data_IF_112317834669
#
_entry.id   IF_112317834669
#
_cell.length_a   1.000
_cell.length_b   1.000
_cell.length_c   1.000
_cell.angle_alpha   90.00
_cell.angle_beta   90.00
_cell.angle_gamma   90.00
#
_symmetry.space_group_name_H-M   'P 1'
#
loop_
_entity.id
_entity.type
_entity.pdbx_description
1 polymer ?
#
# COMPACT_ATOMS: atom_id res chain seq x y z
N UNK A 1 -9.85 -23.61 -15.17
CA UNK A 1 -8.84 -22.66 -14.96
C UNK A 1 -9.38 -22.14 -13.54
N UNK A 2 -8.20 -22.64 -12.51
CA UNK A 2 -8.35 -22.19 -11.37
C UNK A 2 -7.67 -20.83 -10.99
N UNK A 3 -8.66 -19.72 -10.88
CA UNK A 3 -8.01 -18.69 -9.77
C UNK A 3 -6.86 -18.88 -8.91
N UNK A 4 -5.91 -18.04 -9.30
CA UNK A 4 -4.88 -18.07 -8.52
C UNK A 4 -5.09 -17.32 -7.34
N UNK A 5 -5.57 -17.41 -6.13
CA UNK A 5 -5.73 -17.05 -5.01
C UNK A 5 -3.99 -16.35 -4.75
N UNK A 6 -4.36 -14.99 -5.54
CA UNK A 6 -3.15 -13.93 -5.26
C UNK A 6 -3.99 -13.09 -3.96
N UNK A 7 -5.28 -13.16 -3.68
CA UNK A 7 -5.42 -12.92 -2.25
C UNK A 7 -5.57 -13.14 -0.99
N UNK A 8 -4.44 -12.94 -0.34
CA UNK A 8 -4.35 -12.60 0.90
C UNK A 8 -3.35 -11.74 1.48
N UNK A 9 -3.04 -10.72 0.52
CA UNK A 9 -2.43 -9.11 1.28
C UNK A 9 -3.42 -8.22 0.66
N UNK A 10 -5.21 -8.67 0.59
CA UNK A 10 -6.20 -7.62 0.18
C UNK A 10 -6.74 -7.55 1.49
N UNK A 11 -6.07 -6.71 1.80
CA UNK A 11 -7.61 -6.09 2.98
C UNK A 11 -6.95 -5.31 4.42
N UNK A 12 -6.13 -5.61 4.29
CA UNK A 12 -5.88 -5.28 5.98
C UNK A 12 -5.13 -3.11 6.04
N UNK A 13 -4.76 -2.90 5.38
CA UNK A 13 -4.23 -1.44 5.19
C UNK A 13 -5.37 -1.04 5.65
N UNK A 14 -6.36 -0.64 4.36
CA UNK A 14 -7.57 -0.02 4.17
C UNK A 14 -8.83 0.04 5.47
N UNK A 15 -8.47 -1.10 6.32
CA UNK A 15 -9.47 -1.73 7.38
C UNK A 15 -8.69 -1.97 8.79
N UNK A 16 -8.24 -0.98 9.37
CA UNK A 16 -7.45 -0.66 10.49
C UNK A 16 -6.93 -2.64 11.04
N UNK A 17 -5.59 -2.74 11.15
CA UNK A 17 -5.39 -3.73 11.62
C UNK A 17 -4.99 -3.34 13.82
N UNK A 18 -5.95 -4.26 14.42
CA UNK A 18 -6.51 -4.31 15.67
C UNK A 18 -5.47 -3.96 16.63
N UNK A 19 -3.94 -3.46 16.07
CA UNK A 19 -2.70 -3.57 16.91
C UNK A 19 -1.96 -2.22 16.93
N UNK A 20 -2.26 -1.08 16.35
CA UNK A 20 -1.84 0.61 16.46
C UNK A 20 -3.07 1.47 16.68
N UNK A 21 -3.07 1.84 17.93
CA UNK A 21 -3.56 3.29 18.04
C UNK A 21 -3.34 4.11 17.20
N UNK A 22 -4.18 4.47 16.20
CA UNK A 22 -4.10 5.49 15.34
C UNK A 22 -4.23 6.87 15.84
N UNK A 23 -3.17 7.66 15.67
CA UNK A 23 -2.94 8.98 16.06
C UNK A 23 -4.64 9.89 15.63
N UNK A 24 -5.15 10.20 16.71
CA UNK A 24 -6.69 11.01 16.76
C UNK A 24 -5.79 12.40 16.41
N UNK A 25 -6.73 12.81 15.38
CA UNK A 25 -7.13 14.22 15.06
C UNK A 25 -7.41 14.73 16.46
N UNK A 26 -6.63 15.84 16.89
CA UNK A 26 -7.29 16.79 18.09
C UNK A 26 -8.93 17.73 17.47
N UNK A 27 -10.08 17.68 18.57
CA UNK A 27 -10.97 18.63 18.14
C UNK A 27 -10.79 19.76 17.69
N UNK A 28 -9.68 20.59 17.77
CA UNK A 28 -9.63 22.02 17.20
C UNK A 28 -8.14 21.63 16.02
N UNK A 29 -7.99 20.68 15.37
CA UNK A 29 -7.26 20.51 14.52
C UNK A 29 -7.45 21.47 12.99
N UNK A 30 -6.98 21.64 12.62
CA UNK A 30 -7.19 22.26 10.78
C UNK A 30 -7.75 20.99 10.27
N UNK A 31 -8.15 21.23 9.30
CA UNK A 31 -7.86 20.16 7.59
C UNK A 31 -6.59 20.23 6.98
N UNK A 32 -5.94 20.82 7.31
CA UNK A 32 -4.54 20.63 6.82
C UNK A 32 -3.55 19.30 8.01
N UNK A 33 -3.71 19.22 9.76
CA UNK A 33 -3.34 18.66 10.60
C UNK A 33 -4.37 17.47 10.47
N UNK A 34 -5.50 17.48 10.02
CA UNK A 34 -6.37 16.17 9.65
C UNK A 34 -5.59 15.14 8.88
N UNK A 35 -5.38 15.85 7.20
CA UNK A 35 -5.06 15.37 6.19
C UNK A 35 -3.81 14.95 6.68
N UNK A 36 -2.68 14.82 7.33
CA UNK A 36 -1.02 14.98 7.67
C UNK A 36 -0.97 13.42 8.82
N UNK A 37 -2.28 13.79 9.62
CA UNK A 37 -2.45 12.47 10.60
C UNK A 37 -2.86 11.45 9.58
N UNK A 38 -3.52 11.47 8.96
CA UNK A 38 -4.25 10.62 8.05
C UNK A 38 -3.28 10.08 7.02
N UNK A 39 -2.14 10.49 6.42
CA UNK A 39 -1.07 10.05 5.90
C UNK A 39 -0.14 9.40 7.16
N UNK A 40 0.24 9.93 7.90
CA UNK A 40 1.18 9.46 8.93
C UNK A 40 0.86 8.13 9.66
N UNK A 41 -0.69 7.70 9.63
CA UNK A 41 -1.07 6.62 10.84
C UNK A 41 -1.29 5.59 8.80
N UNK A 42 -1.51 6.24 7.85
CA UNK A 42 -1.22 4.70 6.72
C UNK A 42 -0.56 4.36 6.55
N UNK A 43 1.14 5.21 6.79
CA UNK A 43 2.84 5.00 6.55
C UNK A 43 2.80 3.50 7.78
N UNK A 44 2.21 4.35 9.07
CA UNK A 44 2.51 3.41 10.68
C UNK A 44 2.01 2.08 10.22
N UNK A 45 0.29 1.89 9.64
CA UNK A 45 -0.01 1.06 9.06
C UNK A 45 0.46 0.15 8.06
N UNK A 46 1.12 0.39 7.30
CA UNK A 46 1.71 -0.02 6.43
C UNK A 46 3.64 -0.92 6.44
N UNK A 47 4.16 0.46 7.65
CA UNK A 47 5.16 -0.60 8.08
C UNK A 47 5.12 -2.07 9.62
N UNK A 48 3.66 -1.72 10.16
CA UNK A 48 3.75 -2.54 10.93
C UNK A 48 2.97 -3.80 10.87
N UNK A 49 2.91 -4.06 9.48
CA UNK A 49 2.49 -5.44 8.96
C UNK A 49 3.43 -6.58 8.86
N UNK A 50 4.56 -6.23 9.27
CA UNK A 50 5.59 -7.60 9.15
C UNK A 50 5.37 -8.41 10.53
N UNK A 51 5.15 -9.71 10.51
CA UNK A 51 4.99 -10.79 11.23
C UNK A 51 6.49 -11.32 11.71
N UNK A 52 6.76 -11.64 13.16
CA UNK A 52 7.54 -12.81 12.99
C UNK A 52 8.18 -14.01 12.54
N UNK A 53 7.62 -14.71 11.52
CA UNK A 53 7.63 -15.10 10.26
C UNK A 53 8.71 -14.60 9.55
N UNK A 54 9.01 -13.22 9.18
CA UNK A 54 9.51 -12.53 8.07
C UNK A 54 10.89 -12.41 8.75
N UNK A 55 11.34 -12.43 10.61
CA UNK A 55 12.52 -12.52 10.77
C UNK A 55 13.73 -13.40 10.70
N UNK A 56 12.81 -14.81 10.78
CA UNK A 56 13.51 -15.89 10.38
C UNK A 56 13.98 -15.93 8.50
N UNK A 57 13.20 -15.22 7.84
CA UNK A 57 13.12 -15.17 6.55
C UNK A 57 14.87 -14.32 6.36
N UNK A 58 14.57 -13.39 6.87
CA UNK A 58 15.37 -12.16 6.98
C UNK A 58 16.66 -13.07 7.34
N UNK A 59 16.47 -13.43 8.52
CA UNK A 59 17.99 -14.42 8.63
C UNK A 59 18.48 -14.86 7.53
N UNK A 60 17.54 -16.07 7.38
CA UNK A 60 17.87 -17.08 5.83
C UNK A 60 18.63 -15.98 4.64
N UNK A 61 17.83 -14.75 4.31
CA UNK A 61 18.47 -13.98 3.47
C UNK A 61 19.82 -13.29 3.91
N UNK A 62 20.24 -13.23 5.39
CA UNK A 62 21.15 -12.14 5.53
C UNK A 62 22.38 -13.50 5.90
N UNK A 63 21.85 -15.03 6.07
CA UNK A 63 23.13 -16.57 5.73
C UNK A 63 23.41 -16.47 4.04
N UNK A 64 22.08 -16.31 2.98
CA UNK A 64 22.56 -16.43 2.20
C UNK A 64 23.80 -15.57 1.23
N UNK A 65 23.28 -13.93 1.88
CA UNK A 65 24.04 -13.06 1.06
C UNK A 65 25.59 -13.61 1.84
N UNK A 66 25.84 -13.96 2.81
CA UNK A 66 27.04 -13.77 3.46
C UNK A 66 27.72 -15.16 2.55
N UNK A 67 26.98 -16.49 2.27
CA UNK A 67 27.25 -17.28 1.39
C UNK A 67 28.05 -16.81 0.10
N UNK A 68 27.54 -16.23 0.29
CA UNK A 68 27.81 -15.47 -1.92
C UNK A 68 29.33 -14.57 -1.16
N UNK A 69 28.95 -13.86 -0.49
CA UNK A 69 30.44 -13.41 0.35
C UNK A 69 31.61 -14.12 0.23
N UNK A 70 31.08 -15.40 1.04
CA UNK A 70 32.18 -16.50 1.74
C UNK A 70 33.00 -17.09 0.14
N UNK A 71 32.10 -17.57 -0.57
CA UNK A 71 32.74 -17.90 -1.95
C UNK A 71 33.08 -16.84 -2.89
N UNK A 72 33.03 -15.47 -3.04
CA UNK A 72 34.21 -14.60 -3.56
C UNK A 72 35.53 -14.51 -2.83
N UNK A 73 35.24 -15.26 -1.49
CA UNK A 73 36.88 -14.82 -0.85
C UNK A 73 37.36 -16.55 -0.79
N UNK A 74 36.68 -17.55 -1.69
CA UNK A 74 37.37 -18.90 -1.91
C UNK A 74 37.04 -19.75 -0.21
N UNK A 75 36.08 -19.07 0.44
CA UNK A 75 35.83 -20.06 1.95
C UNK A 75 34.97 -20.68 1.91
N UNK A 76 35.29 -21.85 0.90
CA UNK A 76 34.24 -22.84 0.69
C UNK A 76 33.26 -23.40 2.30
N UNK A 77 33.93 -23.59 3.47
CA UNK A 77 33.63 -24.03 4.65
C UNK A 77 32.57 -22.90 5.20
N UNK A 78 33.18 -21.82 5.21
CA UNK A 78 32.15 -20.68 5.99
C UNK A 78 30.58 -20.76 4.71
N UNK A 79 31.02 -20.46 3.85
CA UNK A 79 30.12 -20.67 2.21
C UNK A 79 28.56 -21.90 2.99
N UNK A 80 29.26 -22.82 3.52
CA UNK A 80 28.78 -24.42 4.16
C UNK A 80 27.80 -24.19 4.62
N UNK A 81 28.58 -23.25 6.03
CA UNK A 81 27.96 -23.44 7.86
C UNK A 81 26.82 -21.74 7.33
N UNK A 82 27.27 -21.01 6.14
CA UNK A 82 25.90 -19.94 6.20
C UNK A 82 24.75 -20.24 5.34
N UNK A 83 25.39 -21.66 4.00
CA UNK A 83 24.20 -22.00 3.38
C UNK A 83 23.24 -22.86 4.75
N UNK A 84 23.56 -23.89 5.40
CA UNK A 84 23.43 -24.77 6.24
C UNK A 84 22.61 -24.05 7.43
N UNK A 85 22.88 -22.63 7.63
CA UNK A 85 21.94 -21.60 8.87
C UNK A 85 21.18 -21.42 8.08
N UNK A 86 20.95 -20.91 6.55
CA UNK A 86 20.29 -20.43 5.56
C UNK A 86 18.58 -21.06 5.88
N UNK A 87 19.26 -22.74 5.59
CA UNK A 87 18.04 -23.72 5.00
C UNK A 87 17.66 -24.05 6.19
N UNK A 88 18.13 -24.01 7.26
CA UNK A 88 17.62 -24.31 8.85
C UNK A 88 16.91 -23.44 9.03
N UNK A 89 16.45 -22.22 8.65
CA UNK A 89 15.84 -21.08 9.24
C UNK A 89 14.48 -21.14 8.52
N UNK A 90 14.88 -21.39 7.44
CA UNK A 90 13.54 -21.64 6.36
C UNK A 90 12.46 -23.23 6.85
N UNK A 91 13.44 -23.96 7.22
CA UNK A 91 12.87 -25.22 7.47
C UNK A 91 11.85 -24.85 8.88
N UNK A 92 12.26 -24.31 9.45
CA UNK A 92 11.49 -23.98 10.90
C UNK A 92 9.79 -22.70 10.22
N UNK A 93 10.24 -22.08 8.99
CA UNK A 93 8.94 -21.34 8.55
C UNK A 93 8.33 -22.18 7.54
N UNK A 94 8.86 -23.46 7.19
CA UNK A 94 7.94 -24.72 6.06
C UNK A 94 7.32 -25.93 7.13
N UNK A 95 7.73 -25.68 8.30
CA UNK A 95 7.00 -26.68 9.40
C UNK A 95 5.77 -25.93 9.71
N UNK A 96 5.74 -24.70 9.63
CA UNK A 96 4.16 -24.22 9.97
C UNK A 96 3.69 -24.68 9.38
N UNK A 97 2.30 -24.80 10.03
CA UNK A 97 1.15 -25.95 9.34
C UNK A 97 0.04 -24.85 8.22
N UNK A 98 0.25 -23.45 8.26
CA UNK A 98 -0.05 -22.86 7.19
C UNK A 98 0.90 -21.95 6.68
N UNK A 99 2.50 -22.33 6.18
CA UNK A 99 3.41 -21.50 5.54
C UNK A 99 2.84 -20.89 4.61
N UNK A 100 3.18 -19.80 4.13
CA UNK A 100 2.48 -19.34 2.85
C UNK A 100 3.13 -19.65 1.43
N UNK A 101 2.67 -19.43 0.32
CA UNK A 101 3.42 -20.00 -0.91
C UNK A 101 4.53 -18.59 -1.26
N UNK A 102 4.16 -17.02 -1.30
CA UNK A 102 5.28 -16.31 -0.78
C UNK A 102 5.22 -15.52 0.30
N UNK A 103 6.44 -15.56 1.60
CA UNK A 103 6.38 -14.92 2.44
C UNK A 103 6.84 -13.50 2.67
N UNK A 104 6.03 -12.62 2.73
CA UNK A 104 6.85 -11.17 3.11
C UNK A 104 7.80 -11.25 3.51
N UNK A 105 8.96 -10.32 3.18
CA UNK A 105 10.37 -10.37 4.11
C UNK A 105 10.38 -9.05 3.89
N UNK A 106 9.90 -7.72 3.31
CA UNK A 106 10.24 -6.09 3.36
C UNK A 106 8.83 -5.31 2.49
N UNK A 107 8.56 -4.01 3.41
CA UNK A 107 7.89 -3.58 2.47
C UNK A 107 8.25 -2.35 2.25
N UNK A 108 8.10 -1.81 1.19
CA UNK A 108 8.44 -0.99 0.28
C UNK A 108 7.32 0.14 0.43
N UNK A 109 7.40 1.85 1.41
CA UNK A 109 6.35 2.56 1.22
C UNK A 109 6.77 3.74 0.67
N UNK A 110 6.41 4.16 -0.50
CA UNK A 110 6.20 5.39 -1.79
C UNK A 110 5.39 6.21 -1.55
N UNK A 111 5.24 7.80 -0.87
CA UNK A 111 4.51 8.37 -1.04
C UNK A 111 4.53 9.45 -1.57
N UNK A 112 3.11 9.66 -2.87
CA UNK A 112 3.43 11.04 -3.65
C UNK A 112 2.33 11.51 -3.89
N UNK A 113 2.34 13.13 -3.48
CA UNK A 113 1.13 13.80 -3.06
C UNK A 113 1.09 14.79 -4.08
N UNK A 114 -0.35 14.80 -4.77
CA UNK A 114 -0.74 15.63 -5.73
C UNK A 114 -0.89 16.96 -4.96
N UNK A 115 -0.51 18.10 -5.50
CA UNK A 115 -0.27 19.44 -4.59
C UNK A 115 -0.95 20.59 -5.19
N UNK A 116 -2.07 20.31 -5.43
CA UNK A 116 -3.27 21.11 -6.34
C UNK A 116 -5.00 20.53 -6.32
N UNK A 117 -5.62 21.03 -6.93
CA UNK A 117 -7.12 21.48 -6.77
C UNK A 117 -7.54 20.80 -8.58
N UNK A 118 -8.75 19.61 -7.91
CA UNK A 118 -9.53 18.79 -9.18
C UNK A 118 -9.53 19.78 -10.11
N UNK A 119 -9.83 20.84 -10.44
CA UNK A 119 -9.71 22.29 -11.34
C UNK A 119 -8.06 22.02 -11.86
N UNK A 120 -7.41 22.24 -11.01
CA UNK A 120 -5.69 22.04 -11.55
C UNK A 120 -5.65 20.90 -12.25
N UNK A 121 -6.08 19.50 -12.21
CA UNK A 121 -6.38 18.08 -12.58
C UNK A 121 -7.09 18.59 -13.50
N UNK A 122 -7.88 19.05 -13.88
CA UNK A 122 -8.72 19.07 -15.17
C UNK A 122 -8.00 20.22 -16.56
N UNK A 123 -7.19 20.98 -15.70
CA UNK A 123 -6.48 21.89 -16.77
C UNK A 123 -5.68 21.58 -17.71
N UNK A 124 -4.72 20.62 -16.51
CA UNK A 124 -3.49 19.48 -16.89
C UNK A 124 -4.12 18.55 -17.81
N UNK A 125 -5.26 18.09 -17.59
CA UNK A 125 -5.57 16.99 -18.92
C UNK A 125 -5.83 17.53 -19.68
N UNK A 126 -6.91 18.78 -20.05
CA UNK A 126 -6.87 19.28 -21.72
C UNK A 126 -5.65 19.80 -22.02
N UNK A 127 -4.60 20.24 -21.75
CA UNK A 127 -3.48 20.44 -22.15
C UNK A 127 -2.93 19.03 -22.78
N UNK A 128 -2.98 18.67 -22.21
CA UNK A 128 -2.54 16.66 -21.68
C UNK A 128 -3.08 16.57 -23.54
N UNK A 129 -4.36 16.20 -23.41
CA UNK A 129 -4.93 15.57 -24.43
C UNK A 129 -4.96 16.89 -25.90
N UNK A 130 -4.77 17.93 -25.88
CA UNK A 130 -4.11 19.00 -26.78
C UNK A 130 -2.69 18.21 -27.46
N UNK A 131 -1.85 18.34 -26.15
CA UNK A 131 -0.35 17.80 -26.72
C UNK A 131 0.03 16.42 -27.15
N UNK A 132 -1.27 15.43 -27.10
CA UNK A 132 -1.50 14.31 -27.43
C UNK A 132 -2.43 14.53 -29.54
N UNK A 133 -2.87 15.09 -29.20
CA UNK A 133 -3.85 15.56 -30.55
C UNK A 133 -2.70 15.88 -31.44
N UNK A 134 -1.43 17.19 -30.91
CA UNK A 134 -0.40 17.44 -31.84
C UNK A 134 0.71 16.90 -32.37
N UNK A 135 0.77 15.53 -31.53
CA UNK A 135 1.79 14.57 -31.42
C UNK A 135 2.52 14.77 -30.55
N UNK A 136 2.62 15.45 -29.44
CA UNK A 136 3.65 16.15 -28.87
C UNK A 136 3.39 14.84 -27.57
N UNK A 137 4.08 13.79 -27.66
CA UNK A 137 4.15 12.28 -26.52
C UNK A 137 4.70 13.05 -25.10
N UNK A 138 6.03 13.75 -25.84
CA UNK A 138 7.22 13.96 -24.24
C UNK A 138 6.86 14.72 -23.16
N UNK A 139 6.28 15.99 -24.16
CA UNK A 139 5.41 17.25 -23.25
C UNK A 139 4.49 16.64 -22.66
N UNK A 140 3.48 16.37 -23.07
CA UNK A 140 2.40 15.64 -22.41
C UNK A 140 2.92 14.46 -21.34
N UNK A 141 3.67 13.57 -21.79
CA UNK A 141 4.18 12.57 -20.58
C UNK A 141 5.09 13.46 -19.30
N UNK A 142 5.51 14.68 -19.67
CA UNK A 142 6.00 15.65 -18.85
C UNK A 142 4.84 15.86 -17.72
N UNK A 143 3.84 16.32 -18.32
CA UNK A 143 2.57 16.85 -17.80
C UNK A 143 2.08 15.60 -16.80
N UNK A 144 1.70 14.21 -17.24
CA UNK A 144 1.02 13.58 -16.99
C UNK A 144 1.75 13.02 -15.67
N UNK A 145 3.11 12.67 -15.82
CA UNK A 145 4.12 12.21 -14.08
C UNK A 145 3.28 12.70 -13.25
N UNK A 146 3.53 14.28 -12.95
CA UNK A 146 3.00 14.85 -11.44
C UNK A 146 1.35 14.50 -10.96
N UNK A 147 0.71 14.59 -12.10
CA UNK A 147 -0.49 13.93 -11.86
C UNK A 147 -1.17 12.55 -11.19
N UNK A 148 -0.72 12.53 -9.26
CA UNK A 148 -0.51 11.20 -8.79
C UNK A 148 -0.78 11.76 -7.68
N UNK A 149 -1.59 11.11 -6.48
CA UNK A 149 -1.99 11.10 -5.14
C UNK A 149 -1.94 9.99 -4.77
N UNK A 150 -1.07 8.99 -4.46
CA UNK A 150 -1.05 7.71 -3.55
C UNK A 150 -0.12 7.38 -2.42
N UNK A 151 -0.21 6.54 -2.02
CA UNK A 151 1.08 5.48 -1.23
C UNK A 151 0.87 4.66 -1.80
N UNK A 152 2.36 4.08 -2.44
CA UNK A 152 2.40 2.67 -3.05
C UNK A 152 3.17 1.67 -1.90
N UNK A 153 2.48 1.09 -1.83
CA UNK A 153 2.98 -0.32 -0.70
C UNK A 153 3.32 -1.60 -1.62
N UNK A 154 4.74 -1.58 -1.41
CA UNK A 154 5.51 -2.90 -2.55
C UNK A 154 5.68 -3.68 -1.66
N UNK A 155 5.30 -5.11 -1.26
CA UNK A 155 5.34 -6.52 -0.41
C UNK A 155 6.72 -6.84 -1.55
N UNK A 156 7.63 -6.65 -0.99
CA UNK A 156 8.68 -8.30 -1.48
C UNK A 156 8.41 -9.49 -0.49
N UNK A 157 8.35 -10.40 -1.39
CA UNK A 157 8.10 -11.43 -0.89
C UNK A 157 9.28 -12.86 -1.26
N UNK A 158 9.41 -13.56 -0.72
CA UNK A 158 10.20 -14.56 -0.99
C UNK A 158 9.31 -15.53 -1.02
N UNK A 159 9.77 -16.45 -2.20
CA UNK A 159 9.11 -17.55 -3.05
C UNK A 159 9.80 -18.80 -2.03
N UNK A 160 8.71 -19.34 -1.35
CA UNK A 160 9.08 -20.43 0.03
C UNK A 160 8.83 -21.92 -1.45
N UNK A 161 8.63 -21.96 -2.15
CA UNK A 161 8.62 -22.80 -3.47
C UNK A 161 9.69 -23.46 -3.97
N UNK A 162 10.67 -22.03 -4.26
CA UNK A 162 11.89 -22.37 -4.91
C UNK A 162 12.48 -21.48 -4.38
N UNK A 163 13.10 -21.27 -3.82
CA UNK A 163 13.92 -20.52 -2.62
C UNK A 163 14.74 -21.58 -1.96
N UNK A 164 14.42 -22.41 -1.29
CA UNK A 164 14.78 -23.37 -0.64
C UNK A 164 15.56 -24.65 -1.31
N UNK A 165 14.97 -24.98 -2.83
CA UNK A 165 15.67 -25.66 -3.39
C UNK A 165 16.76 -25.20 -4.40
N UNK A 166 16.98 -23.86 -4.57
CA UNK A 166 17.55 -23.26 -4.89
C UNK A 166 19.62 -22.75 -3.84
N UNK A 167 18.85 -22.63 -2.46
CA UNK A 167 19.99 -22.99 -1.40
C UNK A 167 20.73 -24.55 -1.15
N UNK A 168 19.71 -25.21 -1.27
CA UNK A 168 20.44 -27.14 -1.40
C UNK A 168 21.12 -27.24 -2.99
N UNK A 169 20.24 -26.48 -3.91
CA UNK A 169 21.29 -26.27 -5.38
C UNK A 169 22.65 -26.07 -5.34
N UNK A 170 22.53 -24.65 -4.21
CA UNK A 170 24.16 -23.84 -4.20
C UNK A 170 24.99 -24.76 -3.60
N UNK A 171 24.28 -25.23 -1.99
CA UNK A 171 25.33 -26.18 -1.17
C UNK A 171 25.70 -27.28 -1.40
N UNK A 172 25.38 -27.95 -2.92
CA UNK A 172 25.80 -29.12 -3.56
C UNK A 172 26.96 -28.63 -4.41
N UNK A 173 26.40 -27.65 -5.23
CA UNK A 173 27.80 -27.24 -5.79
C UNK A 173 29.50 -26.63 -5.14
N UNK A 174 28.78 -26.42 -3.70
CA UNK A 174 29.51 -25.86 -3.15
C UNK A 174 30.50 -27.40 -2.80
N UNK A 175 29.46 -28.37 -1.80
CA UNK A 175 30.44 -29.65 -2.06
C UNK A 175 30.57 -30.39 -3.01
N UNK A 176 30.52 -30.08 -3.91
CA UNK A 176 31.20 -30.64 -5.54
C UNK A 176 32.27 -29.83 -5.99
N UNK A 177 32.87 -28.68 -4.99
CA UNK A 177 33.86 -27.95 -5.38
C UNK A 177 33.60 -26.87 -7.04
N UNK A 178 32.59 -26.55 -6.92
CA UNK A 178 31.95 -25.98 -8.19
C UNK A 178 31.13 -24.21 -7.44
N UNK A 179 32.24 -23.90 -6.99
CA UNK A 179 32.09 -22.61 -6.49
C UNK A 179 31.36 -21.22 -7.06
N UNK A 180 31.93 -21.59 -8.69
CA UNK A 180 31.03 -20.36 -9.52
C UNK A 180 29.71 -20.43 -10.18
N UNK A 181 29.19 -22.11 -9.68
CA UNK A 181 27.82 -22.42 -10.31
C UNK A 181 27.28 -22.21 -8.72
N UNK A 182 27.71 -22.15 -7.51
CA UNK A 182 27.08 -21.44 -6.31
C UNK A 182 26.35 -20.85 -6.58
N UNK A 183 27.50 -19.53 -6.79
CA UNK A 183 27.42 -18.29 -7.06
C UNK A 183 26.20 -18.26 -7.68
N UNK A 184 25.89 -18.29 -9.14
CA UNK A 184 25.31 -18.19 -10.02
C UNK A 184 23.87 -18.46 -9.53
N UNK A 185 23.83 -19.39 -9.08
CA UNK A 185 22.54 -19.87 -8.53
C UNK A 185 22.16 -19.23 -6.81
N UNK A 186 22.96 -18.60 -6.28
CA UNK A 186 22.61 -18.02 -4.76
C UNK A 186 21.95 -16.49 -5.79
N UNK A 187 22.67 -15.93 -7.10
CA UNK A 187 22.39 -14.87 -7.13
C UNK A 187 21.11 -14.65 -8.42
N UNK A 188 20.70 -15.78 -8.86
CA UNK A 188 19.50 -15.92 -9.03
C UNK A 188 18.05 -15.91 -8.32
N UNK A 189 18.78 -17.21 -6.96
CA UNK A 189 17.47 -17.30 -5.87
C UNK A 189 17.51 -15.78 -5.34
N UNK A 190 18.24 -14.87 -4.56
CA UNK A 190 18.32 -13.36 -4.28
C UNK A 190 17.74 -12.69 -5.11
N UNK A 191 17.51 -12.49 -6.53
CA UNK A 191 16.76 -11.87 -7.54
C UNK A 191 15.45 -12.40 -8.11
N UNK A 192 14.60 -13.06 -7.37
CA UNK A 192 13.76 -13.97 -7.68
C UNK A 192 12.13 -13.67 -6.74
N UNK A 193 12.80 -12.72 -6.00
CA UNK A 193 11.83 -11.62 -5.10
C UNK A 193 10.33 -11.61 -5.70
N UNK A 194 9.15 -11.82 -5.11
CA UNK A 194 8.42 -11.83 -5.81
C UNK A 194 7.58 -9.84 -5.29
N UNK A 195 7.14 -9.29 -5.99
CA UNK A 195 6.78 -7.64 -5.33
C UNK A 195 5.35 -7.94 -6.22
N UNK A 196 4.58 -7.08 -5.21
CA UNK A 196 3.26 -6.92 -5.07
C UNK A 196 3.00 -5.46 -4.54
N UNK A 197 2.73 -4.83 -5.42
CA UNK A 197 2.32 -3.28 -5.29
C UNK A 197 0.95 -3.18 -4.99
N UNK A 198 0.28 -2.44 -3.80
CA UNK A 198 -0.48 -1.99 -3.35
C UNK A 198 -0.87 -0.19 -3.52
N UNK A 199 -1.83 0.19 -4.19
CA UNK A 199 -1.93 1.67 -4.03
C UNK A 199 -2.98 2.10 -3.27
N UNK A 200 -2.40 2.93 -2.18
CA UNK A 200 -3.92 3.69 -1.34
C UNK A 200 -3.62 5.02 -1.76
N UNK A 201 -5.13 5.54 -2.54
CA UNK A 201 -5.48 7.03 -2.94
C UNK A 201 -5.50 7.69 -1.93
N UNK A 202 -4.33 8.85 -1.84
CA UNK A 202 -4.63 9.91 -0.81
C UNK A 202 -5.93 10.42 -0.13
N UNK A 203 -6.29 11.02 -1.27
CA UNK A 203 -7.45 11.80 -1.20
C UNK A 203 -8.51 11.21 -0.92
N UNK A 204 -8.78 9.44 -1.09
CA UNK A 204 -9.88 8.84 -0.64
C UNK A 204 -9.47 8.65 1.08
N UNK A 205 -8.35 8.73 1.20
CA UNK A 205 -7.75 8.59 2.61
C UNK A 205 -8.07 10.03 3.40
N UNK A 206 -7.55 10.81 2.86
CA UNK A 206 -8.12 12.36 3.54
C UNK A 206 -9.48 12.32 3.80
N UNK A 207 -10.60 12.03 2.73
CA UNK A 207 -11.83 12.36 2.67
C UNK A 207 -12.58 11.24 3.78
N UNK A 208 -12.09 9.95 4.19
CA UNK A 208 -12.16 9.82 5.30
C UNK A 208 -12.17 9.90 6.62
N UNK A 209 -10.90 10.34 6.67
CA UNK A 209 -10.18 11.06 8.16
C UNK A 209 -11.36 12.32 8.36
N UNK A 210 -11.70 13.14 7.10
CA UNK A 210 -12.12 14.73 7.61
C UNK A 210 -13.67 13.98 7.53
N UNK A 211 -14.31 13.08 7.19
CA UNK A 211 -15.66 12.59 8.06
C UNK A 211 -15.63 12.17 9.41
N UNK A 212 -14.65 11.08 9.61
CA UNK A 212 -14.34 11.14 10.91
C UNK A 212 -14.46 12.09 11.83
N UNK A 213 -13.51 13.41 11.63
CA UNK A 213 -13.16 14.22 12.34
C UNK A 213 -14.64 15.08 12.31
N UNK A 214 -15.20 15.19 11.46
CA UNK A 214 -16.29 15.78 10.72
C UNK A 214 -17.64 15.35 12.32
N UNK A 215 -17.66 13.72 11.84
CA UNK A 215 -18.60 13.39 12.88
C UNK A 215 -18.30 13.28 14.96
N UNK A 216 -16.73 13.52 14.88
CA UNK A 216 -16.64 13.51 16.60
C UNK A 216 -17.01 15.26 16.71
N UNK A 217 -17.00 16.19 15.96
CA UNK A 217 -16.93 17.38 16.42
C UNK A 217 -18.54 18.16 16.02
N UNK A 218 -19.02 17.33 15.32
CA UNK A 218 -20.39 17.96 14.89
C UNK A 218 -21.47 18.72 15.76
N UNK A 219 -21.53 18.14 16.95
CA UNK A 219 -22.26 18.39 17.81
C UNK A 219 -21.68 20.04 19.05
N UNK A 220 -20.48 19.78 18.88
CA UNK A 220 -19.82 20.98 19.44
C UNK A 220 -19.41 22.09 18.75
N UNK A 221 -19.07 21.87 17.95
CA UNK A 221 -18.79 22.93 16.43
C UNK A 221 -19.22 22.31 14.94
N UNK A 222 -20.42 23.10 15.22
CA UNK A 222 -21.20 22.89 13.35
C UNK A 222 -20.02 23.45 12.34
N UNK A 223 -19.47 24.78 12.52
CA UNK A 223 -18.74 25.05 11.63
C UNK A 223 -18.01 24.68 10.71
N UNK A 224 -17.30 24.60 11.69
CA UNK A 224 -15.88 23.33 11.76
C UNK A 224 -16.03 21.98 11.50
N UNK A 225 -17.36 21.34 11.85
CA UNK A 225 -17.49 20.20 11.43
C UNK A 225 -17.90 20.34 9.86
N UNK A 226 -18.59 21.62 9.26
CA UNK A 226 -18.85 21.62 7.53
C UNK A 226 -17.53 21.97 6.95
N UNK A 227 -16.76 22.69 7.64
CA UNK A 227 -15.65 22.61 6.90
C UNK A 227 -14.41 21.53 6.21
N UNK A 228 -14.92 20.71 7.51
CA UNK A 228 -14.20 19.24 7.43
C UNK A 228 -14.78 18.69 6.17
N UNK A 229 -16.58 18.49 6.02
CA UNK A 229 -17.16 17.83 5.47
C UNK A 229 -16.75 18.54 3.32
N UNK A 230 -16.87 20.03 3.53
CA UNK A 230 -16.04 20.61 2.67
C UNK A 230 -14.91 19.95 2.05
N UNK A 231 -14.12 20.07 2.76
CA UNK A 231 -13.11 19.49 2.41
C UNK A 231 -12.52 18.27 2.11
N UNK A 232 -13.46 17.10 2.88
CA UNK A 232 -13.79 15.63 2.20
C UNK A 232 -14.00 16.04 0.87
N UNK A 233 -15.31 16.57 0.71
CA UNK A 233 -16.07 16.59 -0.47
C UNK A 233 -14.61 17.09 -1.75
N UNK A 234 -13.92 17.81 -1.26
CA UNK A 234 -13.01 18.50 -2.52
C UNK A 234 -12.12 17.34 -2.90
N UNK A 235 -11.44 16.66 -1.27
CA UNK A 235 -10.78 15.19 -1.73
C UNK A 235 -11.81 14.68 -2.55
N UNK A 236 -12.67 13.94 -2.26
CA UNK A 236 -13.33 13.17 -3.79
C UNK A 236 -13.12 13.63 -4.87
N UNK A 237 -13.41 14.93 -4.89
CA UNK A 237 -13.17 15.51 -6.49
C UNK A 237 -11.93 14.98 -7.02
N UNK A 238 -10.72 15.45 -6.05
CA UNK A 238 -9.26 15.12 -6.36
C UNK A 238 -9.18 13.31 -6.72
N UNK A 239 -9.63 12.90 -6.27
CA UNK A 239 -10.04 11.70 -6.42
C UNK A 239 -10.04 11.00 -7.83
N UNK A 240 -11.26 11.67 -8.48
CA UNK A 240 -12.34 11.24 -9.37
C UNK A 240 -11.13 11.77 -10.33
N UNK A 241 -10.84 12.97 -10.29
CA UNK A 241 -10.35 13.64 -11.56
C UNK A 241 -9.00 13.32 -11.73
N UNK A 242 -7.99 12.74 -11.06
CA UNK A 242 -6.89 11.91 -10.78
C UNK A 242 -7.45 10.02 -11.39
N UNK A 243 -8.21 10.09 -11.53
CA UNK A 243 -8.79 8.57 -11.73
C UNK A 243 -8.87 7.62 -11.43
N UNK A 244 -9.12 7.40 -9.91
CA UNK A 244 -9.30 6.56 -8.81
C UNK A 244 -10.67 6.23 -9.18
N UNK A 245 -10.60 4.52 -9.65
CA UNK A 245 -11.99 4.12 -10.18
C UNK A 245 -12.51 3.08 -8.71
N UNK A 246 -13.86 2.87 -8.71
CA UNK A 246 -13.94 1.80 -8.00
C UNK A 246 -15.25 0.81 -8.76
N UNK A 247 -14.68 -0.67 -8.28
CA UNK A 247 -15.82 -1.51 -9.19
C UNK A 247 -17.16 -1.38 -7.86
N UNK A 248 -17.25 -0.81 -6.58
CA UNK A 248 -18.14 -0.72 -6.17
C UNK A 248 -19.32 0.08 -6.87
N UNK A 249 -21.34 -0.53 -6.35
CA UNK A 249 -22.36 -0.42 -7.08
C UNK A 249 -21.88 1.57 -6.19
N UNK A 250 -21.69 1.62 -5.23
CA UNK A 250 -21.18 3.58 -4.62
C UNK A 250 -20.31 4.10 -5.56
N UNK A 251 -20.96 5.30 -5.58
CA UNK A 251 -20.41 6.23 -6.88
C UNK A 251 -19.69 7.35 -6.16
N UNK A 252 -19.09 8.39 -6.66
CA UNK A 252 -18.12 9.67 -6.35
C UNK A 252 -19.79 10.41 -5.91
N UNK A 253 -20.70 10.52 -7.07
CA UNK A 253 -22.19 11.56 -6.93
C UNK A 253 -22.64 10.99 -6.03
N UNK A 254 -22.81 9.52 -5.53
CA UNK A 254 -23.27 9.02 -4.19
C UNK A 254 -22.57 9.42 -3.04
N UNK A 255 -21.44 9.76 -3.33
CA UNK A 255 -20.63 9.91 -1.46
C UNK A 255 -21.03 11.46 -1.38
N UNK A 256 -20.60 12.26 -2.64
CA UNK A 256 -20.81 13.97 -2.46
C UNK A 256 -22.65 14.49 -1.99
N UNK A 257 -23.45 13.12 -2.50
CA UNK A 257 -24.72 13.66 -2.26
C UNK A 257 -24.81 13.50 -0.92
N UNK A 258 -24.43 11.78 -0.22
CA UNK A 258 -24.53 11.75 1.09
C UNK A 258 -23.80 12.87 1.90
N UNK A 259 -22.79 13.08 1.44
CA UNK A 259 -21.86 14.55 2.26
C UNK A 259 -23.08 15.40 2.50
N UNK A 260 -23.45 16.06 1.24
CA UNK A 260 -24.40 17.24 1.56
C UNK A 260 -25.66 16.52 2.14
N UNK A 261 -26.54 15.51 2.02
CA UNK A 261 -27.50 15.05 3.11
C UNK A 261 -26.37 15.62 4.75
N UNK A 262 -25.83 14.58 5.20
CA UNK A 262 -24.96 15.10 6.36
C UNK A 262 -24.53 16.55 6.51
N UNK A 263 -24.19 17.34 5.75
CA UNK A 263 -24.25 18.88 5.79
C UNK A 263 -25.15 19.39 6.26
N UNK A 264 -26.63 19.53 5.35
CA UNK A 264 -28.07 19.73 5.79
C UNK A 264 -28.52 19.38 6.93
N UNK A 265 -28.33 18.07 8.02
CA UNK A 265 -28.81 17.81 9.45
C UNK A 265 -27.97 18.56 10.07
N UNK A 266 -26.50 18.82 9.88
CA UNK A 266 -25.74 19.05 11.02
C UNK A 266 -26.38 21.18 10.94
N UNK A 267 -26.74 21.55 10.25
CA UNK A 267 -27.21 22.99 9.93
C UNK A 267 -28.49 22.82 10.82
N UNK A 268 -29.35 21.61 10.96
CA UNK A 268 -30.50 21.28 10.93
C UNK A 268 -30.66 21.14 13.09
N UNK A 269 -31.51 21.10 13.10
CA UNK A 269 -32.21 20.51 14.64
C UNK A 269 -31.84 19.30 14.89
N UNK A 270 -31.26 18.01 14.56
CA UNK A 270 -31.44 16.51 14.14
C UNK A 270 -30.37 16.04 14.55
N UNK A 271 -29.95 15.13 15.05
CA UNK A 271 -28.61 14.22 15.14
C UNK A 271 -28.35 13.40 13.87
N UNK A 272 -27.11 14.12 13.15
CA UNK A 272 -26.63 13.54 12.09
C UNK A 272 -25.65 12.18 12.62
N UNK A 273 -26.30 11.42 13.17
CA UNK A 273 -24.88 10.58 13.72
C UNK A 273 -25.24 9.14 12.54
N UNK A 274 -26.55 8.68 12.35
CA UNK A 274 -26.83 7.48 11.80
C UNK A 274 -26.39 8.35 10.19
N UNK A 275 -26.73 9.51 9.91
CA UNK A 275 -25.92 9.77 8.51
C UNK A 275 -24.35 9.26 8.06
N UNK A 276 -23.36 9.85 9.21
CA UNK A 276 -22.68 9.47 9.42
C UNK A 276 -21.60 8.50 9.59
N UNK A 277 -22.46 7.05 10.27
CA UNK A 277 -22.27 6.24 9.86
C UNK A 277 -22.76 5.28 8.21
N UNK A 278 -24.17 5.65 7.78
CA UNK A 278 -24.18 5.42 6.59
C UNK A 278 -23.12 5.91 5.62
N UNK A 279 -22.75 7.15 5.75
CA UNK A 279 -21.11 8.02 4.42
C UNK A 279 -20.09 6.98 4.87
N UNK A 280 -19.70 7.03 5.98
CA UNK A 280 -18.33 5.89 6.08
C UNK A 280 -18.91 4.42 5.67
N UNK A 281 -19.72 3.79 5.83
CA UNK A 281 -19.87 2.51 5.74
C UNK A 281 -20.08 2.84 3.90
N UNK A 282 -20.88 3.82 3.29
CA UNK A 282 -20.43 3.84 2.07
C UNK A 282 -18.94 3.91 1.45
N UNK A 283 -18.47 4.99 2.17
CA UNK A 283 -17.05 5.01 1.17
C UNK A 283 -15.98 4.34 2.22
N UNK A 284 -16.15 3.59 2.95
CA UNK A 284 -15.60 1.95 3.10
C UNK A 284 -15.70 0.67 1.98
N UNK A 285 -17.20 0.81 1.62
CA UNK A 285 -17.36 0.18 0.82
C UNK A 285 -16.93 0.21 -1.00
N UNK A 286 -16.90 1.66 -1.17
CA UNK A 286 -15.89 2.64 -2.22
C UNK A 286 -14.52 2.22 -2.27
N UNK A 287 -13.71 2.20 -1.19
CA UNK A 287 -12.55 2.49 -0.99
C UNK A 287 -11.68 0.79 -1.05
N UNK A 288 -12.64 -0.09 -0.67
CA UNK A 288 -12.62 -1.87 -0.80
C UNK A 288 -12.20 -2.45 -2.26
N UNK A 289 -12.69 -1.77 -2.96
CA UNK A 289 -13.15 -2.16 -4.61
C UNK A 289 -12.62 -1.20 -5.32
N UNK A 290 -11.65 -0.39 -4.88
CA UNK A 290 -10.63 0.69 -5.88
C UNK A 290 -10.09 -0.13 -6.48
N UNK A 291 -10.05 0.10 -7.92
CA UNK A 291 -9.08 -0.69 -8.87
C UNK A 291 -8.10 0.63 -9.26
N UNK A 292 -6.78 0.73 -8.48
CA UNK A 292 -5.62 1.52 -9.24
C UNK A 292 -5.28 0.79 -10.16
N UNK A 293 -4.80 1.75 -11.00
CA UNK A 293 -4.29 1.02 -12.26
C UNK A 293 -2.46 0.42 -12.32
N UNK A 294 -2.33 -0.44 -11.57
CA UNK A 294 -1.45 -1.42 -11.00
C UNK A 294 -1.20 -2.41 -11.45
N UNK A 295 -2.41 -3.11 -11.99
CA UNK A 295 -2.02 -4.51 -13.09
C UNK A 295 -1.49 -4.20 -14.33
N UNK A 296 -0.40 -4.25 -14.46
CA UNK A 296 0.28 -4.66 -15.54
C UNK A 296 1.60 -5.31 -15.39
#
# INVERSE_FOLDING_TARGET
MKKLLLSAITASLLLGTAGIAKEQAAKDATVKEVKEIAISNAKEDARNHQKKLAAEAIESLKFAQRAVIDLEHKDAKKATEDLEKALGKLEVILAAKDAPKLLPVNNLIRVQEFVGTAKDVDITLKRVKKMLDDGKVQEARALMIPLVSEIDITVLSLPLASYPDALKLAAQYVHDNKPEKAKEVLYIALSTFTEVTEIVPIPLLESADLINAASRIAKEDKERALKYLDAASDALDVAEKLGYVSESATTYKMLHEKIKEVQKEIKGKNKAEKLFESLTEKLKEFKSKVISFSEK
#
